data_IF_069930163046
#
_entry.id   IF_069930163046
#
_cell.length_a   1.000
_cell.length_b   1.000
_cell.length_c   1.000
_cell.angle_alpha   90.00
_cell.angle_beta   90.00
_cell.angle_gamma   90.00
#
_symmetry.space_group_name_H-M   'P 1'
#
loop_
_entity.id
_entity.type
_entity.pdbx_description
1 polymer ?
#
# COMPACT_ATOMS: atom_id res chain seq x y z
N UNK A 1 24.58 6.51 8.39
CA UNK A 1 23.06 7.27 8.34
C UNK A 1 23.74 8.33 7.17
N UNK A 2 22.68 8.77 6.58
CA UNK A 2 22.62 9.64 5.29
C UNK A 2 22.26 11.00 5.78
N UNK A 3 23.30 11.98 5.48
CA UNK A 3 23.28 13.19 5.64
C UNK A 3 22.15 13.85 4.74
N UNK A 4 20.97 14.58 5.15
CA UNK A 4 20.04 15.54 4.21
C UNK A 4 21.20 16.39 4.03
N UNK A 5 21.62 16.74 2.88
CA UNK A 5 22.11 17.99 2.38
C UNK A 5 20.89 18.76 1.64
N UNK A 6 19.69 18.61 2.18
CA UNK A 6 18.64 20.00 1.65
C UNK A 6 18.54 20.73 3.16
N UNK A 7 18.10 22.05 1.91
CA UNK A 7 17.74 23.06 2.97
C UNK A 7 16.69 22.46 3.32
N UNK A 8 16.11 23.31 4.56
CA UNK A 8 14.51 23.39 5.21
C UNK A 8 14.00 23.44 4.14
N UNK A 9 13.66 24.55 3.28
CA UNK A 9 12.87 24.68 2.22
C UNK A 9 13.14 23.75 1.38
N UNK A 10 13.65 23.08 0.81
CA UNK A 10 13.88 22.04 -0.26
C UNK A 10 13.27 21.31 0.35
N UNK A 11 13.49 20.85 1.70
CA UNK A 11 12.96 19.04 2.45
C UNK A 11 11.41 19.68 2.80
N UNK A 12 10.62 21.24 2.62
CA UNK A 12 9.34 21.34 2.39
C UNK A 12 8.67 21.50 0.96
N UNK A 13 9.41 21.66 -0.06
CA UNK A 13 9.11 21.31 -0.90
C UNK A 13 9.25 20.03 -1.88
N UNK A 14 9.99 19.25 -1.02
CA UNK A 14 9.71 17.55 -1.53
C UNK A 14 8.79 17.04 -1.18
N UNK A 15 8.43 17.46 0.46
CA UNK A 15 7.47 16.99 1.48
C UNK A 15 5.90 17.24 0.85
N UNK A 16 6.17 18.37 0.33
CA UNK A 16 4.65 18.65 -0.41
C UNK A 16 4.56 18.17 -2.04
N UNK A 17 5.59 18.17 -2.57
CA UNK A 17 5.62 16.75 -3.95
C UNK A 17 5.07 15.70 -3.40
N UNK A 18 5.72 14.97 -2.26
CA UNK A 18 5.19 13.57 -1.80
C UNK A 18 4.20 13.79 -1.71
N UNK A 19 3.52 14.66 -0.40
CA UNK A 19 1.94 14.39 -0.43
C UNK A 19 0.68 14.65 -1.99
N UNK A 20 1.74 15.53 -2.67
CA UNK A 20 0.67 15.54 -3.64
C UNK A 20 0.40 14.25 -4.36
N UNK A 21 1.57 13.68 -4.46
CA UNK A 21 1.90 12.57 -5.39
C UNK A 21 1.28 11.00 -4.67
N UNK A 22 1.25 11.50 -3.46
CA UNK A 22 1.27 10.19 -2.89
C UNK A 22 -0.45 10.86 -1.65
N UNK A 23 -1.42 10.95 -2.46
CA UNK A 23 -2.36 11.17 -1.81
C UNK A 23 -2.81 10.15 -1.12
N UNK A 24 -3.73 10.31 0.09
CA UNK A 24 -4.18 9.53 1.29
C UNK A 24 -5.06 7.99 0.45
N UNK A 25 -4.48 7.05 0.60
CA UNK A 25 -5.80 6.20 -0.14
C UNK A 25 -6.89 5.76 0.54
N UNK A 26 -7.85 5.92 -0.57
CA UNK A 26 -8.82 5.91 -0.29
C UNK A 26 -9.67 4.37 -0.72
N UNK A 27 -10.50 4.24 -0.18
CA UNK A 27 -11.43 2.65 -0.11
C UNK A 27 -11.78 2.58 -1.45
N UNK A 28 -11.98 3.65 -2.02
CA UNK A 28 -12.39 3.78 -3.77
C UNK A 28 -11.14 3.53 -4.57
N UNK A 29 -10.02 3.63 -3.94
CA UNK A 29 -9.16 3.23 -4.51
C UNK A 29 -8.30 2.03 -4.82
N UNK A 30 -8.96 1.03 -3.89
CA UNK A 30 -8.83 -0.61 -4.16
C UNK A 30 -9.79 -1.23 -5.11
N UNK A 31 -9.13 -1.59 -5.66
CA UNK A 31 -10.26 -2.43 -6.61
C UNK A 31 -8.89 -3.17 -7.62
N UNK A 32 -9.66 -4.02 -8.41
CA UNK A 32 -8.96 -5.20 -9.03
C UNK A 32 -7.91 -4.31 -10.20
N UNK A 33 -7.31 -5.07 -9.80
CA UNK A 33 -5.86 -4.41 -10.79
C UNK A 33 -5.11 -3.32 -10.12
N UNK A 34 -4.74 -2.98 -8.61
CA UNK A 34 -4.64 -2.25 -7.48
C UNK A 34 -3.57 -2.94 -7.42
N UNK A 35 -1.95 -2.31 -7.69
CA UNK A 35 -0.79 -2.58 -6.91
C UNK A 35 -1.01 -1.58 -5.43
N UNK A 36 0.48 -2.67 -4.88
CA UNK A 36 0.61 -1.79 -3.49
C UNK A 36 1.50 -2.61 -2.82
N UNK A 37 2.37 -1.94 -1.97
CA UNK A 37 3.28 -3.04 -1.00
C UNK A 37 3.60 -2.85 0.62
N UNK A 38 3.74 -3.50 1.06
CA UNK A 38 4.09 -3.43 2.45
C UNK A 38 5.32 -3.36 2.67
N UNK A 39 5.52 -2.67 3.84
CA UNK A 39 6.79 -2.89 4.34
C UNK A 39 7.34 -3.82 5.10
N UNK A 40 8.15 -4.87 4.64
CA UNK A 40 8.78 -5.78 5.08
C UNK A 40 10.72 -5.95 5.29
N UNK A 41 10.77 -5.96 6.18
CA UNK A 41 12.52 -6.04 6.58
C UNK A 41 13.42 -6.80 6.22
N UNK A 42 12.18 -8.60 5.91
CA UNK A 42 12.89 -9.34 5.69
C UNK A 42 12.85 -9.61 4.26
N UNK A 43 12.31 -9.22 3.82
CA UNK A 43 12.41 -9.05 2.21
C UNK A 43 12.57 -8.45 1.47
N UNK A 44 13.85 -7.47 2.16
CA UNK A 44 14.70 -6.02 1.22
C UNK A 44 13.38 -4.84 1.31
N UNK A 45 12.52 -5.01 2.02
CA UNK A 45 11.44 -3.66 2.20
C UNK A 45 10.41 -3.56 1.33
N UNK A 46 10.30 -4.24 0.27
CA UNK A 46 9.12 -4.23 -0.28
C UNK A 46 8.10 -5.53 -0.61
N UNK A 47 6.89 -5.73 -0.06
CA UNK A 47 6.41 -6.96 -0.04
C UNK A 47 5.53 -6.56 -0.98
N UNK A 48 5.47 -6.66 -2.46
CA UNK A 48 4.14 -6.34 -3.53
C UNK A 48 2.87 -7.23 -3.31
N UNK A 49 1.71 -6.52 -3.75
CA UNK A 49 0.57 -7.46 -4.06
C UNK A 49 -0.42 -6.89 -5.03
N UNK A 50 -1.14 -7.46 -5.68
CA UNK A 50 -2.12 -7.12 -6.25
C UNK A 50 -3.33 -7.33 -6.10
N UNK A 51 -4.23 -6.60 -5.85
CA UNK A 51 -5.91 -7.50 -6.03
C UNK A 51 -6.29 -7.20 -7.41
N UNK A 52 -6.84 -8.74 -7.30
CA UNK A 52 -7.34 -9.59 -7.83
C UNK A 52 -8.70 -10.03 -8.40
N UNK A 53 -9.48 -9.74 -7.26
CA UNK A 53 -10.99 -10.07 -6.48
C UNK A 53 -11.67 -9.64 -5.58
N UNK A 54 -12.60 -9.29 -5.26
CA UNK A 54 -13.23 -9.22 -3.93
C UNK A 54 -13.53 -10.47 -3.42
N UNK A 55 -13.88 -11.03 -2.15
CA UNK A 55 -14.75 -11.80 -1.37
C UNK A 55 -15.63 -11.42 -0.28
N UNK A 56 -16.97 -11.45 -0.04
CA UNK A 56 -17.70 -11.39 1.30
C UNK A 56 -17.18 -11.80 2.00
N UNK A 57 -16.77 -11.41 3.30
CA UNK A 57 -15.74 -12.20 4.68
C UNK A 57 -17.14 -11.94 5.52
N UNK A 58 -18.17 -13.15 6.15
CA UNK A 58 -19.53 -13.08 6.77
C UNK A 58 -18.85 -12.96 8.15
N UNK A 59 -17.69 -12.68 8.64
CA UNK A 59 -16.91 -12.84 10.16
C UNK A 59 -16.93 -10.67 10.01
N UNK A 60 -16.89 -10.53 9.36
CA UNK A 60 -16.52 -9.15 9.10
C UNK A 60 -17.53 -8.24 8.44
N UNK A 61 -18.61 -9.37 7.51
CA UNK A 61 -19.63 -8.80 7.24
C UNK A 61 -19.50 -7.29 6.38
N UNK A 62 -18.03 -7.71 4.96
CA UNK A 62 -17.80 -6.66 4.42
C UNK A 62 -17.21 -7.60 3.15
N UNK A 63 -17.02 -7.13 2.41
CA UNK A 63 -16.22 -7.70 0.82
C UNK A 63 -14.77 -7.27 1.37
N UNK A 64 -13.68 -8.28 0.82
CA UNK A 64 -12.58 -8.54 1.23
C UNK A 64 -11.64 -8.59 -0.36
N UNK A 65 -10.74 -7.82 -0.17
CA UNK A 65 -9.92 -7.88 -1.36
C UNK A 65 -9.15 -9.37 -1.57
N UNK A 66 -9.39 -9.89 -2.69
CA UNK A 66 -8.44 -11.00 -2.88
C UNK A 66 -7.15 -10.57 -3.19
N UNK A 67 -6.02 -10.05 -2.82
CA UNK A 67 -5.09 -10.45 -2.92
C UNK A 67 -3.48 -11.10 -3.46
N UNK A 68 -3.44 -10.87 -4.46
CA UNK A 68 -1.99 -12.23 -5.02
C UNK A 68 -0.30 -11.40 -4.44
N UNK A 69 -0.05 -12.35 -3.63
CA UNK A 69 1.16 -11.91 -3.31
C UNK A 69 2.04 -12.37 -4.33
N UNK A 70 3.08 -11.58 -4.56
CA UNK A 70 4.54 -11.53 -5.60
C UNK A 70 5.33 -12.24 -5.23
N UNK A 71 5.67 -12.74 -3.91
CA UNK A 71 6.18 -13.50 -3.69
C UNK A 71 6.33 -14.61 -3.14
N UNK A 72 5.44 -14.94 -2.66
CA UNK A 72 4.81 -16.47 -2.27
C UNK A 72 4.04 -17.11 -3.25
N UNK A 73 3.95 -15.98 -4.49
CA UNK A 73 2.59 -16.59 -5.43
C UNK A 73 1.05 -17.45 -4.47
N UNK A 74 1.01 -16.74 -3.86
CA UNK A 74 -0.60 -17.06 -3.17
C UNK A 74 -1.36 -16.22 -3.10
N UNK A 75 -2.43 -16.18 -2.96
CA UNK A 75 -3.63 -15.45 -2.75
C UNK A 75 -3.91 -15.32 -1.26
N UNK A 76 -4.01 -13.94 -1.02
CA UNK A 76 -4.34 -13.90 0.32
C UNK A 76 -5.53 -12.70 0.41
N UNK A 77 -6.56 -12.69 1.48
CA UNK A 77 -7.37 -12.36 1.70
C UNK A 77 -6.50 -10.53 2.66
N UNK A 78 -7.13 -9.41 2.34
CA UNK A 78 -6.36 -8.78 3.14
C UNK A 78 -7.49 -7.24 3.54
N UNK A 79 -7.48 -7.75 4.79
CA UNK A 79 -8.84 -6.37 5.25
C UNK A 79 -8.46 -4.99 4.52
N UNK A 80 -9.49 -4.03 4.16
CA UNK A 80 -9.66 -2.97 3.50
C UNK A 80 -8.99 -1.99 4.58
N UNK A 81 -9.34 -2.04 5.77
CA UNK A 81 -8.88 -0.77 7.01
C UNK A 81 -7.34 -1.40 7.00
N UNK A 82 -6.91 -2.67 6.93
CA UNK A 82 -5.38 -2.70 6.91
C UNK A 82 -4.62 -1.89 5.84
N UNK A 83 -5.05 -2.48 4.59
CA UNK A 83 -4.63 -1.83 3.68
C UNK A 83 -4.61 -0.19 3.31
N UNK A 84 -5.51 -0.13 4.07
CA UNK A 84 -5.54 1.48 4.26
C UNK A 84 -4.71 1.92 5.04
N UNK A 85 -4.20 1.52 5.96
CA UNK A 85 -3.30 2.05 7.09
C UNK A 85 -1.96 1.62 6.93
N UNK A 86 -1.99 0.61 6.24
CA UNK A 86 -0.07 0.36 5.83
C UNK A 86 0.25 0.47 4.41
N UNK A 87 -0.31 0.23 3.35
CA UNK A 87 -0.51 0.07 2.33
C UNK A 87 0.30 1.38 1.52
N UNK A 88 1.82 1.50 0.75
CA UNK A 88 2.48 2.46 0.07
C UNK A 88 1.98 1.91 -1.28
N UNK A 89 2.06 3.16 -1.89
CA UNK A 89 1.89 3.08 -3.60
C UNK A 89 3.16 3.80 -4.49
N UNK A 90 3.49 3.32 -5.22
CA UNK A 90 4.82 3.97 -6.02
C UNK A 90 3.95 5.50 -7.06
#
# INVERSE_FOLDING_TARGET
MIHMKYTKREQRVMAEQYANSHKPLTKEDIKVGFRFYLRADDCGGKLWFEVVDFEYDWRFQEEMPVCWNERTENFELWPLTQILSAAYID
#
